data_IF_308813753888
#
_entry.id   IF_308813753888
#
_cell.length_a   1.000
_cell.length_b   1.000
_cell.length_c   1.000
_cell.angle_alpha   90.00
_cell.angle_beta   90.00
_cell.angle_gamma   90.00
#
_symmetry.space_group_name_H-M   'P 1'
#
loop_
_entity.id
_entity.type
_entity.pdbx_description
1 polymer ?
#
# COMPACT_ATOMS: atom_id res chain seq x y z
N UNK A 1 17.52 -15.22 14.94
CA UNK A 1 16.10 -15.87 14.52
C UNK A 1 15.00 -15.40 13.95
N UNK A 2 15.20 -15.88 12.50
CA UNK A 2 14.30 -15.35 11.46
C UNK A 2 12.58 -14.50 11.41
N UNK A 3 12.98 -13.58 11.95
CA UNK A 3 11.18 -12.52 11.94
C UNK A 3 10.47 -12.92 11.41
N UNK A 4 9.49 -13.95 11.36
CA UNK A 4 8.60 -14.66 10.88
C UNK A 4 7.22 -13.77 11.48
N UNK A 5 7.53 -12.10 11.29
CA UNK A 5 6.18 -11.22 11.07
C UNK A 5 5.63 -12.29 9.80
N UNK A 6 4.16 -12.80 10.20
CA UNK A 6 3.33 -13.27 9.57
C UNK A 6 2.51 -11.42 9.44
N UNK A 7 2.58 -11.14 8.36
CA UNK A 7 2.65 -9.74 7.94
C UNK A 7 0.29 -10.01 7.93
N UNK A 8 -0.21 -10.19 9.01
CA UNK A 8 -1.87 -10.32 8.52
C UNK A 8 -2.06 -9.08 8.48
N UNK A 9 -3.51 -9.44 7.57
CA UNK A 9 -4.41 -8.78 7.03
C UNK A 9 -4.62 -7.54 7.73
N UNK A 10 -4.69 -5.90 7.80
CA UNK A 10 -5.53 -5.10 8.42
C UNK A 10 -6.83 -5.31 8.66
N UNK A 11 -7.14 -5.47 9.58
CA UNK A 11 -8.95 -5.88 10.06
C UNK A 11 -9.95 -4.70 9.31
N UNK A 12 -9.29 -3.66 8.89
CA UNK A 12 -10.01 -2.66 8.42
C UNK A 12 -8.94 -1.79 6.81
N UNK A 13 -10.18 -1.24 5.60
CA UNK A 13 -9.30 -0.87 4.67
C UNK A 13 -8.65 0.32 5.11
N UNK A 14 -7.10 0.93 5.11
CA UNK A 14 -6.52 1.79 5.34
C UNK A 14 -7.10 2.92 4.39
N UNK A 15 -6.88 4.07 4.52
CA UNK A 15 -7.23 5.29 3.49
C UNK A 15 -6.13 5.42 2.73
N UNK A 16 -5.72 5.76 1.18
CA UNK A 16 -5.08 5.84 0.59
C UNK A 16 -3.57 6.39 0.86
N UNK A 17 -3.83 7.50 1.17
CA UNK A 17 -2.78 8.16 1.73
C UNK A 17 -1.51 7.21 2.67
N UNK A 18 -2.46 6.49 3.78
CA UNK A 18 -1.82 5.48 4.91
C UNK A 18 -1.05 4.01 4.10
N UNK A 19 -1.77 3.59 2.97
CA UNK A 19 -1.39 2.61 2.37
C UNK A 19 -0.18 2.91 1.25
N UNK A 20 0.02 4.27 1.23
CA UNK A 20 1.46 4.90 0.44
C UNK A 20 2.82 4.66 1.24
N UNK A 21 1.86 4.91 2.45
CA UNK A 21 3.37 5.45 3.75
C UNK A 21 3.45 4.30 3.60
N UNK A 22 2.77 3.03 3.88
CA UNK A 22 2.92 1.53 4.49
C UNK A 22 3.88 1.23 3.37
N UNK A 23 3.58 1.23 1.94
CA UNK A 23 3.96 1.19 0.77
C UNK A 23 5.93 1.57 0.92
N UNK A 24 6.06 2.82 1.03
CA UNK A 24 7.09 3.39 1.26
C UNK A 24 7.82 3.11 2.54
N UNK A 25 7.49 2.35 3.77
CA UNK A 25 8.29 2.33 4.91
C UNK A 25 9.21 1.89 4.78
N UNK A 26 10.13 2.20 6.03
CA UNK A 26 11.44 1.37 5.97
C UNK A 26 11.27 0.25 6.36
N UNK A 27 10.21 -0.90 7.03
CA UNK A 27 9.67 -1.79 7.30
C UNK A 27 9.57 -2.46 6.61
N UNK A 28 8.96 -2.43 5.16
CA UNK A 28 8.35 -2.65 4.32
C UNK A 28 9.63 -2.96 3.02
N UNK A 29 10.74 -2.56 3.47
CA UNK A 29 11.78 -1.85 2.25
C UNK A 29 12.22 -3.18 1.30
N UNK A 30 12.19 -4.43 2.27
CA UNK A 30 12.30 -5.62 1.58
C UNK A 30 11.41 -6.82 1.36
N UNK A 31 9.90 -6.15 1.86
CA UNK A 31 8.95 -7.08 1.65
C UNK A 31 8.77 -6.97 -0.10
N UNK A 32 8.37 -8.04 -0.63
CA UNK A 32 7.91 -8.20 -2.13
C UNK A 32 6.07 -7.99 -1.82
N UNK A 33 5.29 -8.14 -2.89
CA UNK A 33 3.93 -8.11 -3.40
C UNK A 33 3.34 -9.45 -3.12
N UNK A 34 4.76 -10.70 -3.19
CA UNK A 34 4.31 -12.38 -3.03
C UNK A 34 4.38 -12.34 -1.46
N UNK A 35 5.37 -11.82 -0.88
CA UNK A 35 5.91 -12.04 0.18
C UNK A 35 5.04 -11.53 1.68
N UNK A 36 4.93 -10.44 1.35
CA UNK A 36 3.90 -9.55 2.10
C UNK A 36 2.51 -8.91 2.16
N UNK A 37 1.68 -9.88 2.87
CA UNK A 37 0.13 -9.76 2.58
C UNK A 37 -0.62 -8.29 3.03
N UNK A 38 0.35 -7.48 3.70
CA UNK A 38 0.38 -6.03 4.02
C UNK A 38 0.10 -4.92 2.91
N UNK A 39 1.29 -5.15 2.17
CA UNK A 39 2.03 -4.70 0.75
C UNK A 39 1.11 -5.19 -0.16
N UNK A 40 0.42 -6.39 -0.47
CA UNK A 40 -0.53 -6.90 -1.43
C UNK A 40 -1.67 -6.02 -1.05
N UNK A 41 -2.40 -6.40 0.15
CA UNK A 41 -4.10 -5.58 0.26
C UNK A 41 -3.82 -3.82 0.37
N UNK A 42 -2.59 -3.24 0.61
CA UNK A 42 -2.47 -1.84 0.39
C UNK A 42 -2.71 -1.89 -0.96
N UNK A 43 -1.98 -2.66 -1.82
CA UNK A 43 -1.56 -2.35 -3.67
C UNK A 43 -3.40 -2.83 -4.01
N UNK A 44 -3.92 -3.88 -4.00
CA UNK A 44 -4.78 -4.17 -4.26
C UNK A 44 -5.94 -3.02 -4.28
N UNK A 45 -6.16 -2.70 -2.81
CA UNK A 45 -7.52 -1.82 -2.58
C UNK A 45 -6.90 -0.31 -3.55
N UNK A 46 -5.69 -0.11 -4.00
CA UNK A 46 -4.95 1.35 -4.18
C UNK A 46 -5.42 0.78 -6.17
N UNK A 47 -5.13 -0.53 -6.50
CA UNK A 47 -6.10 -0.67 -7.99
C UNK A 47 -7.49 -0.47 -7.74
N UNK A 48 -8.18 -0.98 -7.08
CA UNK A 48 -9.64 -0.81 -6.81
C UNK A 48 -10.02 0.59 -7.02
N UNK A 49 -9.04 1.35 -6.68
CA UNK A 49 -9.16 2.92 -6.23
C UNK A 49 -9.01 3.52 -7.96
N UNK A 50 -8.36 2.74 -8.88
CA UNK A 50 -7.41 3.78 -9.76
C UNK A 50 -6.51 3.68 -10.32
N UNK A 51 -5.14 3.03 -9.18
CA UNK A 51 -3.92 2.81 -9.23
C UNK A 51 -3.55 1.95 -10.00
N UNK A 52 -3.09 1.39 -11.15
CA UNK A 52 -2.19 0.67 -11.08
C UNK A 52 -1.29 0.17 -11.65
N UNK A 53 -0.57 0.95 -10.78
CA UNK A 53 1.41 1.03 -10.71
C UNK A 53 1.55 1.11 -9.02
N UNK A 54 2.44 0.60 -8.49
CA UNK A 54 2.57 0.54 -7.38
C UNK A 54 3.57 1.82 -6.75
N UNK A 55 4.20 2.36 -8.00
CA UNK A 55 5.40 3.03 -7.70
C UNK A 55 4.67 4.74 -7.75
N UNK A 56 3.54 4.46 -7.95
CA UNK A 56 2.70 5.65 -8.18
C UNK A 56 3.02 6.47 -6.99
N UNK A 57 3.50 8.05 -6.71
CA UNK A 57 3.40 8.33 -5.89
C UNK A 57 2.10 9.31 -5.28
N UNK A 58 1.52 9.10 -3.62
CA UNK A 58 0.63 9.93 -4.00
C UNK A 58 -0.16 11.20 -4.23
N UNK A 59 1.06 11.71 -5.17
CA UNK A 59 0.42 13.10 -5.80
C UNK A 59 -0.30 12.43 -7.16
N UNK A 60 0.02 10.92 -7.70
CA UNK A 60 -0.83 10.41 -8.53
C UNK A 60 -1.54 9.95 -8.54
N UNK A 61 -1.96 10.24 -7.35
CA UNK A 61 -3.67 9.33 -6.92
C UNK A 61 -4.28 10.19 -6.45
N UNK A 62 -5.39 9.81 -7.38
CA UNK A 62 -7.16 10.89 -7.78
C UNK A 62 -7.89 10.70 -6.06
N UNK A 63 -7.33 9.50 -5.00
CA UNK A 63 -7.98 9.83 -3.60
C UNK A 63 -7.28 10.51 -2.76
N UNK A 64 -5.89 10.32 -3.01
CA UNK A 64 -4.75 11.57 -1.89
C UNK A 64 -4.36 13.18 -2.83
N UNK A 65 -4.53 13.04 -4.06
CA UNK A 65 -4.58 14.29 -4.90
C UNK A 65 -6.15 14.44 -6.05
N UNK A 66 -6.74 14.40 -5.01
CA UNK A 66 -8.60 15.08 -5.98
C UNK A 66 -8.32 16.19 -6.47
N UNK A 67 -7.90 16.22 -8.17
CA UNK A 67 -8.06 16.68 -8.86
C UNK A 67 -9.41 17.78 -8.73
N UNK A 68 -9.13 19.10 -8.27
CA UNK A 68 -10.17 20.22 -7.62
C UNK A 68 -11.09 20.53 -8.88
N UNK A 69 -12.63 19.25 -8.73
CA UNK A 69 -13.23 19.89 -9.42
C UNK A 69 -13.90 20.99 -9.16
#
# INVERSE_FOLDING_TARGET
>A
MSDNTFHDHPSHPLPAPDMHAVINSSIHAHCTFETCAVIRACWTSLIEFGHPHPSDPPEQCPICSPART
#
